data_IF_366387120309
#
_entry.id   IF_366387120309
#
_cell.length_a   1.000
_cell.length_b   1.000
_cell.length_c   1.000
_cell.angle_alpha   90.00
_cell.angle_beta   90.00
_cell.angle_gamma   90.00
#
_symmetry.space_group_name_H-M   'P 1'
#
loop_
_entity.id
_entity.type
_entity.pdbx_description
1 polymer ?
#
# COMPACT_ATOMS: atom_id res chain seq x y z
N UNK A 1 34.30 27.86 -38.05
CA UNK A 1 33.74 26.85 -37.19
C UNK A 1 32.46 26.81 -36.78
N UNK A 2 31.48 25.86 -37.05
CA UNK A 2 30.45 26.02 -37.12
C UNK A 2 29.84 25.02 -36.06
N UNK A 3 29.11 25.94 -34.57
CA UNK A 3 29.12 25.40 -33.68
C UNK A 3 27.70 24.74 -33.97
N UNK A 4 27.06 23.07 -34.07
CA UNK A 4 25.90 22.89 -34.41
C UNK A 4 25.53 22.48 -32.51
N UNK A 5 24.13 23.64 -32.15
CA UNK A 5 23.72 23.56 -30.81
C UNK A 5 22.87 22.39 -30.76
N UNK A 6 23.69 21.39 -30.11
CA UNK A 6 22.42 19.96 -30.11
C UNK A 6 21.83 20.37 -29.07
N UNK A 7 20.37 20.66 -29.52
CA UNK A 7 19.47 20.82 -28.79
C UNK A 7 19.22 19.47 -27.91
N UNK A 8 19.85 18.68 -26.83
CA UNK A 8 19.41 17.98 -26.47
C UNK A 8 17.54 18.04 -26.09
N UNK A 9 16.97 17.13 -26.60
CA UNK A 9 15.30 16.56 -26.79
C UNK A 9 15.59 16.22 -25.65
N UNK A 10 14.96 17.04 -24.80
CA UNK A 10 14.79 16.61 -23.28
C UNK A 10 13.15 15.43 -23.82
N UNK A 11 13.50 13.96 -23.25
CA UNK A 11 13.07 12.83 -23.46
C UNK A 11 11.92 13.14 -22.01
N UNK A 12 11.32 13.38 -22.39
CA UNK A 12 9.89 14.16 -21.44
C UNK A 12 9.68 12.44 -20.44
N UNK A 13 10.33 12.41 -19.99
CA UNK A 13 10.52 11.16 -19.03
C UNK A 13 9.21 11.33 -18.26
N UNK A 14 7.86 10.05 -18.43
CA UNK A 14 6.72 10.03 -18.47
C UNK A 14 6.53 9.86 -16.92
N UNK A 15 6.21 11.08 -15.94
CA UNK A 15 6.33 10.62 -14.62
C UNK A 15 5.28 9.50 -13.88
N UNK A 16 5.71 8.87 -13.15
CA UNK A 16 4.79 7.86 -13.19
C UNK A 16 4.13 8.18 -11.63
N UNK A 17 2.87 8.38 -11.40
CA UNK A 17 1.97 8.62 -10.50
C UNK A 17 0.91 7.81 -9.83
N UNK A 18 1.19 6.57 -10.41
CA UNK A 18 0.28 5.67 -10.00
C UNK A 18 0.85 4.14 -9.82
N UNK A 19 0.87 3.83 -8.35
CA UNK A 19 1.63 2.54 -7.98
C UNK A 19 0.50 1.80 -7.97
N UNK A 20 0.41 0.19 -8.33
CA UNK A 20 -0.77 -0.65 -8.06
C UNK A 20 0.07 -1.87 -7.48
N UNK A 21 -0.44 -2.49 -6.71
CA UNK A 21 0.00 -4.01 -6.23
C UNK A 21 -1.20 -4.66 -6.23
N UNK A 22 -0.86 -5.84 -6.91
CA UNK A 22 -1.43 -6.98 -7.42
C UNK A 22 -1.79 -8.07 -6.29
N UNK A 23 -2.05 -8.71 -5.74
CA UNK A 23 -2.53 -9.52 -4.77
C UNK A 23 -1.99 -10.88 -5.16
N UNK A 24 -1.20 -11.59 -4.79
CA UNK A 24 -1.02 -13.05 -5.43
C UNK A 24 -0.42 -13.72 -4.14
N UNK A 25 -0.64 -13.52 -3.02
CA UNK A 25 -0.35 -14.39 -1.60
C UNK A 25 1.17 -13.39 -0.33
N UNK A 26 1.41 -13.54 0.29
CA UNK A 26 2.18 -12.73 1.09
C UNK A 26 3.64 -12.28 0.69
N UNK A 27 3.49 -11.69 -0.23
CA UNK A 27 4.80 -10.87 -1.33
C UNK A 27 5.06 -9.31 -1.03
N UNK A 28 4.38 -9.06 0.66
CA UNK A 28 4.78 -7.84 0.62
C UNK A 28 6.26 -7.47 1.63
N UNK A 29 6.92 -8.73 1.40
CA UNK A 29 8.50 -8.47 1.06
C UNK A 29 9.08 -8.16 0.08
N UNK A 30 8.59 -8.99 -0.55
CA UNK A 30 9.03 -8.71 -2.33
C UNK A 30 8.49 -6.72 -2.43
N UNK A 31 7.35 -6.81 -2.12
CA UNK A 31 7.10 -4.86 -2.62
C UNK A 31 7.84 -4.18 -1.64
N UNK A 32 8.21 -4.20 -0.04
CA UNK A 32 8.83 -3.54 0.42
C UNK A 32 10.43 -3.22 -0.20
N UNK A 33 11.37 -4.25 -1.03
CA UNK A 33 12.44 -4.33 -1.64
C UNK A 33 11.81 -3.35 -3.64
N UNK A 34 10.84 -3.69 -3.72
CA UNK A 34 10.75 -2.89 -4.96
C UNK A 34 10.18 -1.03 -4.45
N UNK A 35 9.90 -0.97 -3.62
CA UNK A 35 9.71 0.41 -2.95
C UNK A 35 10.94 0.94 -2.39
N UNK A 36 12.03 0.63 -1.76
CA UNK A 36 13.50 0.90 -1.70
C UNK A 36 13.81 1.50 -2.68
N UNK A 37 13.79 0.82 -3.87
CA UNK A 37 14.37 0.87 -4.85
C UNK A 37 13.79 2.39 -5.70
N UNK A 38 12.20 2.45 -5.53
CA UNK A 38 11.09 3.46 -5.94
C UNK A 38 12.04 4.55 -5.26
N UNK A 39 12.42 5.03 -3.68
CA UNK A 39 12.37 5.86 -3.08
C UNK A 39 14.30 6.38 -3.78
N UNK A 40 14.90 5.81 -2.96
CA UNK A 40 16.39 5.35 -4.11
C UNK A 40 16.63 6.53 -5.27
N UNK A 41 15.16 5.97 -6.15
CA UNK A 41 15.39 6.61 -7.42
C UNK A 41 14.48 8.30 -7.37
N UNK A 42 14.17 8.31 -6.23
CA UNK A 42 13.40 9.46 -5.74
C UNK A 42 11.75 9.36 -7.16
N UNK A 43 11.34 8.73 -7.19
CA UNK A 43 10.22 8.43 -8.24
C UNK A 43 9.18 8.48 -7.55
N UNK A 44 9.13 8.20 -5.49
CA UNK A 44 8.02 8.37 -4.71
C UNK A 44 7.43 9.09 -4.37
N UNK A 45 8.42 10.88 -4.71
CA UNK A 45 7.55 12.04 -5.25
C UNK A 45 6.60 12.39 -5.95
N UNK A 46 6.61 11.65 -7.51
CA UNK A 46 5.65 11.48 -8.01
C UNK A 46 4.04 11.12 -7.83
N UNK A 47 4.03 10.32 -7.01
CA UNK A 47 3.25 8.76 -6.30
C UNK A 47 2.08 9.72 -5.64
N UNK A 48 0.99 9.83 -7.00
CA UNK A 48 -0.66 10.79 -6.22
C UNK A 48 -1.61 9.16 -6.13
N UNK A 49 -1.52 8.17 -6.70
CA UNK A 49 -2.57 7.35 -6.74
C UNK A 49 -1.67 6.18 -6.06
N UNK A 50 -2.27 5.51 -4.94
CA UNK A 50 -2.14 3.84 -4.86
C UNK A 50 -3.18 3.11 -4.76
N UNK A 51 -2.83 1.55 -5.38
CA UNK A 51 -4.21 1.10 -5.07
C UNK A 51 -3.13 -0.23 -4.69
N UNK A 52 -4.30 -1.37 -4.34
CA UNK A 52 -3.78 -2.96 -4.75
C UNK A 52 -5.06 -3.74 -4.64
N UNK A 53 -4.91 -5.27 -4.40
CA UNK A 53 -5.44 -5.82 -4.62
C UNK A 53 -5.42 -7.06 -3.70
N UNK A 54 -6.72 -7.77 -2.77
CA UNK A 54 -6.10 -8.46 -1.44
C UNK A 54 -4.97 -8.05 -0.44
N UNK A 55 -4.05 -8.83 -1.03
CA UNK A 55 -3.08 -8.98 0.17
C UNK A 55 -2.13 -7.13 -0.35
N UNK A 56 -2.06 -7.34 -1.66
CA UNK A 56 -1.37 -5.72 -2.09
C UNK A 56 -2.39 -4.91 -1.67
N UNK A 57 -3.82 -4.68 -1.23
CA UNK A 57 -3.91 -3.92 -0.64
C UNK A 57 -3.40 -3.50 0.84
N UNK A 58 -2.90 -4.27 1.35
CA UNK A 58 -2.06 -4.13 2.42
C UNK A 58 -1.25 -3.03 2.57
N UNK A 59 -0.09 -3.15 1.27
CA UNK A 59 0.76 -2.79 0.55
C UNK A 59 0.49 -1.20 0.27
N UNK A 60 -0.55 -1.05 -0.47
CA UNK A 60 -0.81 0.02 -0.95
C UNK A 60 -1.96 0.81 0.28
N UNK A 61 -2.45 0.50 1.48
CA UNK A 61 -2.70 1.35 2.65
C UNK A 61 -1.77 1.87 3.16
N UNK A 62 -0.35 1.27 3.57
CA UNK A 62 0.99 1.54 4.65
C UNK A 62 1.49 2.82 2.90
N UNK A 63 2.21 2.23 2.20
CA UNK A 63 2.43 3.25 1.30
C UNK A 63 1.57 4.65 1.22
N UNK A 64 0.29 4.51 1.35
CA UNK A 64 -1.04 5.65 1.07
C UNK A 64 -0.64 6.51 2.79
N UNK A 65 -0.31 5.75 3.77
CA UNK A 65 -0.37 6.67 5.25
C UNK A 65 1.39 6.56 4.85
N UNK A 66 1.90 6.79 4.20
CA UNK A 66 3.57 7.47 4.44
C UNK A 66 4.39 6.45 4.99
N UNK A 67 4.10 5.29 4.92
CA UNK A 67 5.29 3.90 5.45
C UNK A 67 6.85 4.13 4.33
N UNK A 68 7.59 3.91 5.13
CA UNK A 68 8.61 3.65 4.25
C UNK A 68 8.73 2.56 4.29
N UNK A 69 9.82 1.90 3.06
CA UNK A 69 9.94 0.82 2.49
C UNK A 69 10.90 0.06 3.90
N UNK A 70 11.34 0.52 4.88
CA UNK A 70 11.89 -0.38 5.98
C UNK A 70 10.83 -0.56 6.98
N UNK A 71 10.00 0.68 6.88
CA UNK A 71 8.90 0.04 7.98
C UNK A 71 8.22 -0.82 7.39
N UNK A 72 7.87 -0.53 6.15
CA UNK A 72 6.77 -1.97 5.68
C UNK A 72 7.44 -3.05 5.65
N UNK A 73 8.73 -3.55 5.75
CA UNK A 73 9.57 -4.95 5.48
C UNK A 73 9.53 -5.38 7.25
N UNK A 74 9.35 -4.15 8.34
CA UNK A 74 9.42 -4.59 9.22
C UNK A 74 8.50 -5.03 10.20
N UNK A 75 7.11 -4.71 9.48
CA UNK A 75 5.54 -4.62 9.62
C UNK A 75 5.32 -6.44 9.23
N UNK A 76 6.04 -6.30 7.55
CA UNK A 76 5.24 -7.59 7.16
C UNK A 76 6.12 -8.87 7.82
N UNK A 77 7.37 -8.56 7.90
CA UNK A 77 8.92 -9.93 8.14
C UNK A 77 8.01 -10.05 9.59
N UNK A 78 7.84 -9.09 10.91
CA UNK A 78 7.36 -9.70 11.95
C UNK A 78 5.93 -10.44 12.05
N UNK A 79 5.19 -10.33 10.90
CA UNK A 79 3.58 -10.31 10.90
C UNK A 79 3.45 -11.93 10.58
N UNK A 80 2.77 -13.04 11.31
CA UNK A 80 2.31 -14.11 11.31
C UNK A 80 1.44 -14.55 10.33
N UNK A 81 0.62 -14.32 9.29
CA UNK A 81 0.01 -13.71 8.48
C UNK A 81 -0.67 -15.25 8.45
N UNK A 82 0.06 -16.70 9.00
CA UNK A 82 -0.39 -17.72 8.51
C UNK A 82 -1.79 -17.76 10.20
N UNK A 83 -1.64 -17.21 11.05
CA UNK A 83 -2.26 -16.61 12.10
C UNK A 83 -3.96 -16.03 11.33
N UNK A 84 -3.86 -15.35 10.90
CA UNK A 84 -5.01 -14.95 10.23
C UNK A 84 -5.85 -15.75 9.23
N UNK A 85 -5.10 -16.98 8.90
CA UNK A 85 -5.58 -17.91 8.02
C UNK A 85 -5.76 -19.22 8.51
N UNK A 86 -6.42 -19.24 9.57
CA UNK A 86 -7.12 -20.25 10.37
C UNK A 86 -8.17 -21.73 9.09
N UNK A 87 -8.26 -20.68 7.69
CA UNK A 87 -9.67 -21.30 7.51
C UNK A 87 -8.97 -21.63 5.43
N UNK A 88 -8.43 -21.89 5.12
CA UNK A 88 -7.94 -22.53 3.91
C UNK A 88 -8.77 -22.63 3.22
N UNK A 89 -9.83 -23.43 3.55
CA UNK A 89 -11.29 -23.87 2.52
C UNK A 89 -12.27 -22.62 2.99
N UNK A 90 -12.19 -21.86 3.72
CA UNK A 90 -13.32 -20.65 3.86
C UNK A 90 -13.01 -19.38 2.80
N UNK A 91 -11.82 -19.31 2.44
CA UNK A 91 -11.66 -18.09 1.27
C UNK A 91 -12.90 -18.48 0.13
N UNK A 92 -13.36 -19.31 -0.36
CA UNK A 92 -14.19 -19.42 -1.45
C UNK A 92 -15.53 -19.17 -0.80
N UNK A 93 -15.45 -20.32 0.11
CA UNK A 93 -17.19 -20.37 0.78
C UNK A 93 -17.63 -19.06 1.42
N UNK A 94 -17.19 -18.08 1.81
CA UNK A 94 -16.94 -17.05 2.85
C UNK A 94 -17.45 -15.63 2.17
N UNK A 95 -16.90 -15.49 0.47
CA UNK A 95 -16.89 -14.51 -0.03
C UNK A 95 -18.75 -14.23 0.05
N UNK A 96 -18.85 -15.68 -0.35
CA UNK A 96 -20.95 -16.19 -0.72
C UNK A 96 -21.02 -15.81 0.51
N UNK A 97 -21.00 -16.21 1.98
CA UNK A 97 -21.50 -16.05 3.23
C UNK A 97 -21.17 -14.52 3.55
N UNK A 98 -20.38 -13.56 2.78
CA UNK A 98 -20.43 -11.82 3.64
C UNK A 98 -21.79 -11.11 2.55
N UNK A 99 -22.37 -11.54 1.44
CA UNK A 99 -23.64 -11.37 1.00
C UNK A 99 -24.91 -11.38 2.07
N UNK A 100 -24.71 -12.45 2.92
CA UNK A 100 -26.16 -12.66 3.71
C UNK A 100 -26.21 -12.74 4.90
N UNK A 101 -24.99 -12.34 5.73
CA UNK A 101 -24.76 -12.67 7.00
C UNK A 101 -23.56 -11.52 7.55
N UNK A 102 -23.40 -10.34 7.46
CA UNK A 102 -22.62 -9.56 7.97
C UNK A 102 -21.58 -9.80 9.02
N UNK A 103 -20.94 -11.02 8.82
CA UNK A 103 -20.03 -11.46 9.49
C UNK A 103 -19.33 -12.89 9.33
N UNK A 104 -17.72 -13.35 9.04
CA UNK A 104 -17.09 -13.91 8.34
C UNK A 104 -16.69 -14.93 9.77
N UNK A 105 -15.60 -14.32 10.61
CA UNK A 105 -14.52 -14.77 11.32
C UNK A 105 -14.12 -14.19 12.41
N UNK A 106 -13.28 -14.95 13.42
CA UNK A 106 -12.14 -13.70 14.32
C UNK A 106 -11.45 -12.55 13.43
N UNK A 107 -12.21 -11.73 13.12
CA UNK A 107 -11.89 -10.79 12.49
C UNK A 107 -10.84 -9.78 13.13
N UNK A 108 -11.34 -9.80 14.70
CA UNK A 108 -10.84 -8.63 15.72
C UNK A 108 -9.41 -8.99 15.82
N UNK A 109 -8.32 -9.89 15.53
CA UNK A 109 -6.89 -9.57 15.63
C UNK A 109 -6.77 -8.78 14.12
N UNK A 110 -6.74 -9.47 12.93
CA UNK A 110 -6.79 -8.81 11.42
C UNK A 110 -7.37 -7.23 11.99
N UNK A 111 -7.96 -7.23 12.14
CA UNK A 111 -9.11 -5.32 12.00
C UNK A 111 -7.96 -4.56 13.54
N UNK A 112 -7.71 -5.59 14.20
CA UNK A 112 -6.24 -4.37 15.86
C UNK A 112 -5.84 -4.22 15.06
N UNK A 113 -4.97 -5.13 14.05
CA UNK A 113 -3.70 -5.31 13.27
C UNK A 113 -3.44 -3.99 12.79
N UNK A 114 -4.80 -3.91 11.57
CA UNK A 114 -4.95 -2.72 10.68
C UNK A 114 -4.89 -1.16 11.43
N UNK A 115 -6.03 -1.39 12.24
CA UNK A 115 -6.15 -0.28 13.08
C UNK A 115 -5.15 0.18 13.89
N UNK A 116 -4.24 -0.70 14.34
CA UNK A 116 -3.28 -0.13 14.91
C UNK A 116 -2.10 0.76 13.66
N UNK A 117 -1.88 -0.14 12.56
CA UNK A 117 -1.38 0.61 11.29
C UNK A 117 -1.41 2.16 11.03
N UNK A 118 -3.08 2.14 11.06
CA UNK A 118 -3.90 2.71 10.40
C UNK A 118 -3.89 4.18 11.93
N UNK A 119 -3.54 3.53 13.23
CA UNK A 119 -3.66 5.00 13.75
C UNK A 119 -2.04 5.41 14.35
N UNK A 120 -1.38 4.29 14.12
CA UNK A 120 0.34 4.81 13.89
C UNK A 120 0.91 5.91 13.59
N UNK A 121 0.46 6.09 11.65
CA UNK A 121 0.12 7.43 10.76
C UNK A 121 -0.64 8.87 11.10
N UNK A 122 -1.51 7.63 11.61
CA UNK A 122 -3.07 9.04 11.92
C UNK A 122 -3.27 9.43 12.93
N UNK A 123 -2.92 8.82 14.46
CA UNK A 123 -3.79 8.98 15.32
C UNK A 123 -5.25 8.50 15.43
N UNK A 124 -5.78 8.36 14.57
CA UNK A 124 -6.85 7.69 14.04
C UNK A 124 -6.99 6.13 13.46
N UNK A 125 -7.43 5.19 14.70
CA UNK A 125 -7.69 3.64 14.34
C UNK A 125 -8.56 3.63 13.27
N UNK A 126 -9.92 4.09 12.87
CA UNK A 126 -11.22 4.49 11.92
C UNK A 126 -11.03 5.49 11.18
N UNK A 127 -10.06 5.37 10.71
CA UNK A 127 -9.81 6.92 9.32
C UNK A 127 -10.16 6.42 8.21
N UNK A 128 -10.82 7.24 7.61
CA UNK A 128 -11.66 6.75 6.47
C UNK A 128 -11.26 7.40 4.98
N UNK A 129 -10.92 6.64 3.97
CA UNK A 129 -10.54 7.25 2.47
C UNK A 129 -10.57 8.44 2.20
N UNK A 130 -12.11 9.62 2.72
CA UNK A 130 -12.55 11.01 2.85
C UNK A 130 -11.60 11.53 3.54
N UNK A 131 -11.25 11.06 4.47
CA UNK A 131 -10.32 11.41 5.81
C UNK A 131 -8.59 11.69 5.68
N UNK A 132 -8.42 10.44 4.58
CA UNK A 132 -7.00 10.07 4.35
C UNK A 132 -6.87 11.34 3.09
N UNK A 133 -7.98 11.43 2.13
CA UNK A 133 -7.68 12.49 1.03
C UNK A 133 -7.49 14.03 1.93
N UNK A 134 -8.37 13.88 2.40
CA UNK A 134 -8.23 15.43 3.46
C UNK A 134 -6.65 15.92 4.02
N UNK A 135 -6.06 14.93 4.79
CA UNK A 135 -4.76 14.72 5.13
C UNK A 135 -3.90 15.24 4.44
N UNK A 136 -3.88 14.50 2.67
CA UNK A 136 -2.80 14.62 1.72
C UNK A 136 -2.83 15.70 1.13
N UNK A 137 -4.07 16.13 0.87
CA UNK A 137 -3.93 17.78 0.60
C UNK A 137 -3.81 18.68 1.94
N UNK A 138 -3.46 18.69 3.38
CA UNK A 138 -2.78 20.06 4.28
C UNK A 138 -1.43 19.42 4.01
N UNK A 139 -1.25 17.99 3.74
CA UNK A 139 0.81 17.90 3.24
C UNK A 139 1.61 19.21 2.68
N UNK A 140 0.23 18.96 1.29
CA UNK A 140 0.94 19.21 0.18
C UNK A 140 0.87 21.18 -0.18
N UNK A 141 0.71 21.54 0.81
CA UNK A 141 0.28 23.50 1.13
C UNK A 141 1.26 23.48 1.96
#
# INVERSE_FOLDING_TARGET
MLFISISSSSICQTQIENLIFEGSGIQGIAYSGAIYELEKAGITVNIKKVGGTSDGAITALMVSLGYTSSEIYEIISSTKFQSFNDGQFIFIGGIYRMNNRFGWYRIDSFNKWLEKIISNKTHNADMTFAELKKMDLKAKK
#
